data_IF_512508327036
#
_entry.id   IF_512508327036
#
_cell.length_a   1.000
_cell.length_b   1.000
_cell.length_c   1.000
_cell.angle_alpha   90.00
_cell.angle_beta   90.00
_cell.angle_gamma   90.00
#
_symmetry.space_group_name_H-M   'P 1'
#
loop_
_entity.id
_entity.type
_entity.pdbx_description
1 polymer ?
#
# COMPACT_ATOMS: atom_id res chain seq x y z
N UNK A 1 17.62 -1.75 -29.00
CA UNK A 1 17.65 -1.17 -27.73
C UNK A 1 17.20 -1.38 -27.25
N UNK A 2 17.60 -1.93 -26.01
CA UNK A 2 17.39 -2.51 -24.41
C UNK A 2 15.83 -1.28 -23.70
N UNK A 3 14.97 -1.78 -23.37
CA UNK A 3 14.10 -1.14 -22.64
C UNK A 3 14.14 -0.98 -21.01
N UNK A 4 14.39 0.37 -20.45
CA UNK A 4 15.07 -0.09 -19.46
C UNK A 4 13.22 0.04 -18.07
N UNK A 5 13.17 -0.90 -17.20
CA UNK A 5 12.51 -0.34 -16.37
C UNK A 5 12.09 -0.25 -14.70
N UNK A 6 11.30 0.70 -14.27
CA UNK A 6 11.64 0.68 -13.27
C UNK A 6 10.32 0.87 -12.25
N UNK A 7 9.94 0.53 -10.95
CA UNK A 7 9.23 -0.06 -9.75
C UNK A 7 8.82 0.88 -8.43
N UNK A 8 8.32 1.24 -8.10
CA UNK A 8 8.02 1.45 -7.11
C UNK A 8 7.44 0.01 -5.90
N UNK A 9 8.46 0.08 -4.69
CA UNK A 9 8.47 -1.29 -3.86
C UNK A 9 8.58 -0.56 -2.58
N UNK A 10 7.19 -0.88 -1.87
CA UNK A 10 7.25 -0.93 -0.36
C UNK A 10 7.53 -1.95 0.11
N UNK A 11 8.36 -1.84 1.15
CA UNK A 11 8.96 -2.70 2.31
C UNK A 11 8.01 -2.70 3.34
N UNK A 12 7.41 -3.82 3.19
CA UNK A 12 6.86 -3.95 4.84
C UNK A 12 7.05 -4.62 5.47
N UNK A 13 7.49 -4.35 6.71
CA UNK A 13 7.88 -4.31 8.38
C UNK A 13 6.66 -4.97 9.11
N UNK A 14 6.64 -5.90 9.69
CA UNK A 14 5.62 -6.89 10.40
C UNK A 14 5.63 -5.98 11.63
N UNK A 15 5.97 -4.68 11.75
CA UNK A 15 5.76 -3.55 13.28
C UNK A 15 4.84 -2.88 12.78
N UNK A 16 3.78 -2.87 11.79
CA UNK A 16 2.92 -1.95 11.23
C UNK A 16 1.57 -2.50 11.24
N UNK A 17 1.89 -3.62 11.25
CA UNK A 17 0.65 -4.22 12.38
C UNK A 17 0.07 -4.03 13.41
N UNK A 18 -1.11 -3.99 13.98
CA UNK A 18 -1.48 -4.34 15.61
C UNK A 18 -1.81 -5.67 15.32
N UNK A 19 -1.15 -6.49 14.85
CA UNK A 19 -1.47 -8.20 15.19
C UNK A 19 -0.19 -8.72 15.63
N UNK A 20 -0.48 -9.13 16.61
CA UNK A 20 0.30 -10.27 17.71
C UNK A 20 1.44 -10.36 17.06
N UNK A 21 3.01 -10.33 17.51
CA UNK A 21 4.35 -11.14 16.83
C UNK A 21 4.11 -12.46 17.43
N UNK A 22 2.97 -12.94 17.82
CA UNK A 22 2.17 -14.82 17.71
C UNK A 22 2.02 -15.05 16.52
N UNK A 23 2.73 -16.53 15.94
CA UNK A 23 2.20 -16.79 14.68
C UNK A 23 3.55 -17.00 13.81
N UNK A 24 4.30 -15.84 13.88
CA UNK A 24 5.43 -16.15 12.83
C UNK A 24 6.38 -17.43 13.06
N UNK A 25 6.48 -18.28 12.28
CA UNK A 25 6.95 -19.90 12.43
C UNK A 25 7.99 -19.73 11.14
N UNK A 26 8.97 -19.67 11.65
CA UNK A 26 10.64 -19.67 10.23
C UNK A 26 11.06 -20.87 10.08
N UNK A 27 10.35 -22.34 10.53
CA UNK A 27 10.70 -23.79 10.19
C UNK A 27 9.87 -24.21 9.16
N UNK A 28 8.51 -23.64 9.84
CA UNK A 28 7.02 -24.08 8.99
C UNK A 28 6.43 -23.19 8.48
N UNK A 29 6.56 -22.64 7.28
CA UNK A 29 5.58 -21.40 6.53
C UNK A 29 4.18 -21.49 6.78
N UNK A 30 3.52 -23.08 6.74
CA UNK A 30 2.29 -22.96 6.49
C UNK A 30 1.42 -23.13 8.08
N UNK A 31 2.37 -23.40 9.11
CA UNK A 31 1.80 -22.90 10.06
C UNK A 31 1.87 -21.62 10.71
N UNK A 32 2.14 -20.98 9.66
CA UNK A 32 2.49 -19.12 10.32
C UNK A 32 1.53 -18.48 10.08
N UNK A 33 1.50 -17.15 10.03
CA UNK A 33 0.84 -16.02 9.77
C UNK A 33 0.35 -16.06 8.51
N UNK A 34 -1.12 -15.59 8.08
CA UNK A 34 -1.27 -15.78 6.90
C UNK A 34 -0.56 -15.16 5.48
N UNK A 35 0.26 -14.04 5.88
CA UNK A 35 1.32 -13.87 5.29
C UNK A 35 2.27 -14.46 5.12
N UNK A 36 2.79 -15.26 5.79
CA UNK A 36 4.05 -16.66 5.41
C UNK A 36 3.02 -17.42 4.63
N UNK A 37 1.99 -17.90 4.43
CA UNK A 37 1.36 -18.45 3.45
C UNK A 37 1.04 -18.14 1.97
N UNK A 38 1.38 -18.78 0.76
CA UNK A 38 1.39 -18.45 -0.55
C UNK A 38 1.28 -20.08 -1.12
N UNK A 39 0.49 -19.31 -2.33
CA UNK A 39 0.54 -20.45 -3.75
C UNK A 39 1.43 -20.25 -4.35
N UNK A 40 2.07 -21.19 -5.83
CA UNK A 40 2.83 -20.72 -6.42
C UNK A 40 4.33 -20.58 -6.01
N UNK A 41 4.88 -19.93 -7.14
CA UNK A 41 6.35 -20.02 -7.00
C UNK A 41 6.83 -18.13 -6.37
N UNK A 42 7.84 -17.99 -5.77
CA UNK A 42 8.33 -16.83 -5.12
C UNK A 42 8.22 -15.82 -5.93
N UNK A 43 8.76 -16.04 -7.46
CA UNK A 43 8.04 -14.96 -8.36
C UNK A 43 6.75 -14.72 -9.01
N UNK A 44 5.91 -15.30 -8.90
CA UNK A 44 4.24 -14.99 -8.75
C UNK A 44 4.02 -13.78 -8.31
N UNK A 45 3.60 -12.55 -9.17
CA UNK A 45 3.49 -11.48 -8.14
C UNK A 45 2.47 -11.50 -7.76
N UNK A 46 1.04 -12.13 -8.48
CA UNK A 46 -0.23 -11.35 -8.29
C UNK A 46 -0.43 -12.12 -6.80
N UNK A 47 -1.60 -12.08 -5.74
CA UNK A 47 -1.61 -12.21 -4.81
C UNK A 47 -2.35 -13.31 -4.92
N UNK A 48 -1.70 -14.40 -4.15
CA UNK A 48 -2.01 -15.92 -3.87
C UNK A 48 -3.09 -16.19 -3.10
N UNK A 49 -3.42 -15.10 -1.44
CA UNK A 49 -4.25 -15.43 -1.10
C UNK A 49 -5.06 -14.56 -0.75
N UNK A 50 -6.20 -14.74 0.44
CA UNK A 50 -6.54 -13.11 0.66
C UNK A 50 -5.75 -12.01 1.43
N UNK A 51 -4.43 -12.61 2.44
CA UNK A 51 -3.68 -11.40 2.86
C UNK A 51 -3.12 -10.73 2.31
N UNK A 52 -2.62 -11.33 0.94
CA UNK A 52 -1.70 -10.74 0.04
C UNK A 52 -2.76 -9.77 -0.64
N UNK A 53 -4.17 -10.12 -0.65
CA UNK A 53 -5.12 -9.13 -1.40
C UNK A 53 -5.62 -8.01 -0.15
N UNK A 54 -5.55 -8.21 1.17
CA UNK A 54 -5.64 -7.25 2.22
C UNK A 54 -4.79 -6.42 2.06
N UNK A 55 -3.56 -7.03 2.28
CA UNK A 55 -2.37 -6.00 2.26
C UNK A 55 -2.11 -5.36 1.09
N UNK A 56 -2.40 -5.92 -0.16
CA UNK A 56 -2.27 -4.78 -1.46
C UNK A 56 -3.23 -3.73 -1.51
N UNK A 57 -4.45 -3.92 -1.05
CA UNK A 57 -5.07 -2.92 -1.12
C UNK A 57 -5.56 -1.73 0.05
N UNK A 58 -4.90 -2.50 1.21
CA UNK A 58 -4.62 -1.18 2.32
C UNK A 58 -3.59 0.06 1.74
N UNK A 59 -2.52 -0.63 1.14
CA UNK A 59 -1.14 0.43 0.59
C UNK A 59 -1.53 0.38 -0.76
N UNK A 60 -2.54 0.45 -1.55
CA UNK A 60 -3.08 0.39 -2.60
C UNK A 60 -2.72 2.15 -3.18
N UNK A 61 -3.65 3.20 -2.52
CA UNK A 61 -2.70 4.47 -2.77
C UNK A 61 -1.86 4.96 -2.09
N UNK A 62 -0.84 4.51 -1.24
CA UNK A 62 0.22 4.89 -0.89
C UNK A 62 1.12 4.12 -2.36
N UNK A 63 1.08 2.97 -2.49
CA UNK A 63 1.90 2.83 -3.81
C UNK A 63 1.56 2.88 -5.29
N UNK A 64 0.52 3.88 -5.00
CA UNK A 64 0.44 4.49 -6.34
C UNK A 64 0.88 6.19 -6.41
N UNK A 65 0.30 6.93 -5.44
CA UNK A 65 1.35 7.81 -5.01
C UNK A 65 2.70 8.08 -5.56
N UNK A 66 3.67 6.63 -5.04
CA UNK A 66 5.00 6.46 -4.86
C UNK A 66 5.29 6.47 -6.80
N UNK A 67 4.28 5.48 -6.99
CA UNK A 67 4.51 5.29 -8.81
C UNK A 67 4.15 6.61 -9.85
N UNK A 68 3.38 7.47 -9.43
CA UNK A 68 2.29 8.60 -9.97
C UNK A 68 3.70 10.00 -10.31
N UNK A 69 5.02 9.39 -8.50
CA UNK A 69 5.74 10.52 -8.55
C UNK A 69 6.83 10.05 -8.99
N UNK A 70 7.45 8.94 -9.05
CA UNK A 70 8.22 8.21 -10.35
C UNK A 70 8.08 8.26 -11.70
N UNK A 71 6.69 8.19 -12.07
CA UNK A 71 6.45 8.87 -13.62
C UNK A 71 6.48 10.20 -14.28
N UNK A 72 6.65 10.57 -13.06
CA UNK A 72 7.07 12.38 -13.40
C UNK A 72 8.39 12.65 -13.34
N UNK A 73 9.37 11.92 -12.48
CA UNK A 73 10.01 12.21 -12.47
C UNK A 73 11.33 11.36 -13.34
N UNK A 74 10.69 10.28 -14.26
CA UNK A 74 10.87 9.62 -15.49
C UNK A 74 10.67 10.66 -16.79
N UNK A 75 9.19 10.97 -16.75
CA UNK A 75 9.06 12.46 -17.82
C UNK A 75 9.64 13.74 -17.61
N UNK A 76 10.47 14.06 -16.85
CA UNK A 76 11.48 14.83 -16.48
C UNK A 76 12.75 14.80 -17.63
N UNK A 77 13.02 13.62 -17.75
CA UNK A 77 14.21 13.03 -18.14
C UNK A 77 14.31 13.27 -20.08
N UNK A 78 15.41 13.31 -20.30
CA UNK A 78 15.37 13.00 -22.10
C UNK A 78 14.55 12.13 -22.70
N UNK A 79 14.07 11.79 -23.51
CA UNK A 79 13.23 10.49 -24.02
C UNK A 79 14.30 9.08 -24.33
N UNK A 80 15.50 9.23 -24.43
CA UNK A 80 16.57 8.17 -24.58
C UNK A 80 16.91 7.50 -23.18
N UNK A 81 16.37 8.53 -22.05
CA UNK A 81 16.82 7.97 -20.71
C UNK A 81 15.45 7.95 -19.86
N UNK A 82 14.34 8.10 -20.61
CA UNK A 82 12.98 7.38 -19.88
C UNK A 82 12.70 6.07 -19.56
N UNK A 83 12.36 5.25 -18.58
CA UNK A 83 12.08 4.45 -17.83
C UNK A 83 10.89 4.25 -17.84
N UNK A 84 10.42 2.81 -18.48
CA UNK A 84 9.13 2.63 -18.18
C UNK A 84 8.62 2.12 -16.87
N UNK A 85 7.44 2.89 -16.16
CA UNK A 85 7.40 2.64 -14.98
C UNK A 85 6.21 1.76 -14.77
N UNK A 86 6.75 -0.02 -14.10
CA UNK A 86 5.67 -0.94 -13.87
C UNK A 86 4.58 -0.62 -13.02
N UNK A 87 3.92 -1.52 -12.81
CA UNK A 87 2.65 -1.45 -11.64
C UNK A 87 3.23 -1.82 -10.75
N UNK A 88 3.23 -1.05 -9.03
CA UNK A 88 4.16 -0.85 -8.12
C UNK A 88 3.95 -2.44 -7.30
N UNK A 89 4.60 -2.53 -6.08
CA UNK A 89 4.61 -3.95 -5.83
C UNK A 89 5.04 -3.40 -4.34
N UNK A 90 4.53 -4.65 -3.09
CA UNK A 90 4.79 -4.84 -1.60
C UNK A 90 5.74 -5.78 -1.33
N UNK A 91 6.88 -5.70 -1.04
CA UNK A 91 7.69 -6.85 -0.60
C UNK A 91 7.29 -7.61 0.66
N UNK A 92 6.60 -8.22 1.20
CA UNK A 92 6.40 -9.30 2.00
C UNK A 92 7.13 -10.09 2.88
N UNK A 93 7.75 -9.43 4.34
CA UNK A 93 8.99 -9.77 5.03
C UNK A 93 8.56 -11.16 5.01
N UNK A 94 7.35 -11.51 6.10
CA UNK A 94 7.10 -12.74 5.97
C UNK A 94 7.13 -14.28 5.00
N UNK A 95 7.00 -13.89 4.28
CA UNK A 95 6.90 -15.02 3.10
C UNK A 95 8.23 -14.80 1.47
N UNK A 96 8.68 -13.53 1.84
CA UNK A 96 9.52 -13.27 1.24
C UNK A 96 9.42 -12.70 -0.23
N UNK A 97 7.97 -12.28 -0.67
CA UNK A 97 7.10 -13.01 -2.19
C UNK A 97 7.14 -11.06 -2.14
N UNK A 98 7.13 -10.81 -3.36
CA UNK A 98 6.56 -9.18 -4.02
C UNK A 98 5.34 -9.10 -4.59
N UNK A 99 4.62 -8.86 -4.06
CA UNK A 99 2.85 -8.92 -4.46
C UNK A 99 2.57 -7.48 -5.43
N UNK A 100 2.05 -7.32 -6.54
CA UNK A 100 1.84 -6.09 -6.75
C UNK A 100 0.21 -5.59 -7.68
N UNK A 101 -0.33 -4.84 -7.91
CA UNK A 101 -1.39 -4.51 -8.35
C UNK A 101 -1.48 -5.10 -10.02
N UNK A 102 -2.17 -5.93 -10.80
CA UNK A 102 -2.36 -5.78 -12.21
C UNK A 102 -2.33 -4.53 -12.59
N UNK A 103 -1.77 -4.83 -14.04
CA UNK A 103 -2.37 -3.35 -14.26
C UNK A 103 -3.40 -2.74 -14.48
N UNK A 104 -4.64 -3.17 -14.40
CA UNK A 104 -6.29 -2.75 -14.47
C UNK A 104 -6.40 -2.32 -12.99
N UNK A 105 -6.16 -2.84 -12.01
CA UNK A 105 -5.95 -2.00 -10.79
C UNK A 105 -5.48 -1.45 -10.31
N UNK A 106 -4.01 -1.14 -10.78
CA UNK A 106 -2.95 -0.03 -10.67
C UNK A 106 -3.67 1.08 -11.52
N UNK A 107 -4.78 0.86 -12.89
CA UNK A 107 -5.25 1.69 -13.83
C UNK A 107 -5.85 2.90 -12.71
N UNK A 108 -6.96 1.95 -12.12
CA UNK A 108 -8.32 2.14 -11.45
C UNK A 108 -7.50 3.29 -9.96
N UNK A 109 -6.44 2.57 -9.06
CA UNK A 109 -5.98 3.10 -8.28
C UNK A 109 -5.68 4.81 -8.68
N UNK A 110 -4.91 5.08 -9.75
CA UNK A 110 -4.75 6.25 -10.03
C UNK A 110 -5.82 6.87 -10.37
N UNK A 111 -7.33 6.48 -10.86
CA UNK A 111 -7.91 7.40 -11.17
C UNK A 111 -8.65 7.70 -10.03
N UNK A 112 -8.69 6.76 -9.02
CA UNK A 112 -9.49 7.46 -7.85
C UNK A 112 -8.83 8.12 -6.97
N UNK A 113 -7.06 8.00 -6.99
CA UNK A 113 -6.43 8.71 -6.40
C UNK A 113 -6.03 10.43 -7.09
N UNK A 114 -6.29 10.34 -8.25
CA UNK A 114 -6.50 11.51 -8.71
C UNK A 114 -7.55 12.13 -8.17
N UNK A 115 -9.18 11.91 -8.34
CA UNK A 115 -9.95 12.12 -7.83
C UNK A 115 -10.15 12.67 -6.54
N UNK A 116 -9.47 11.87 -5.35
CA UNK A 116 -9.62 12.07 -4.07
C UNK A 116 -8.77 13.65 -3.91
N UNK A 117 -7.33 13.61 -4.34
CA UNK A 117 -6.05 14.60 -4.50
C UNK A 117 -7.34 16.05 -4.86
N UNK A 118 -7.89 15.69 -5.82
CA UNK A 118 -8.60 17.28 -6.38
C UNK A 118 -9.85 17.30 -5.57
N UNK A 119 -10.49 16.75 -4.83
CA UNK A 119 -11.38 16.79 -3.89
C UNK A 119 -11.00 17.61 -2.68
N UNK A 120 -9.18 17.20 -2.09
CA UNK A 120 -8.73 17.71 -1.27
C UNK A 120 -8.06 18.64 -1.35
N UNK A 121 -8.11 18.75 -2.44
CA UNK A 121 -7.51 20.36 -2.60
C UNK A 121 -8.68 21.91 -3.41
N UNK A 122 -9.92 21.24 -3.52
CA UNK A 122 -11.16 21.87 -3.81
C UNK A 122 -11.30 22.35 -2.39
N UNK A 123 -11.40 21.53 -1.20
CA UNK A 123 -11.67 21.58 0.21
C UNK A 123 -10.69 22.72 1.03
N UNK A 124 -9.50 22.54 0.62
CA UNK A 124 -8.49 23.12 0.93
C UNK A 124 -8.38 24.99 0.33
N UNK A 125 -8.97 24.98 -0.97
CA UNK A 125 -8.90 26.20 -1.69
C UNK A 125 -9.85 26.50 -1.21
N UNK A 126 -11.35 26.21 -0.79
CA UNK A 126 -12.66 26.93 -0.52
C UNK A 126 -13.30 26.05 0.56
N UNK A 127 -12.82 26.34 1.62
CA UNK A 127 -13.59 25.52 3.12
C UNK A 127 -15.39 26.41 3.44
N UNK A 128 -15.56 26.76 2.81
CA UNK A 128 -17.00 27.34 2.97
C UNK A 128 -17.95 26.80 1.95
N UNK A 129 -17.10 26.62 0.60
CA UNK A 129 -18.58 26.29 -0.46
C UNK A 129 -18.83 24.46 -0.67
N UNK A 130 -18.25 23.74 0.20
CA UNK A 130 -18.65 22.04 0.22
C UNK A 130 -18.95 21.87 1.76
N UNK A 131 -19.98 20.95 1.64
CA UNK A 131 -20.42 19.92 2.94
C UNK A 131 -19.20 18.93 3.16
N UNK A 132 -18.63 19.46 4.91
CA UNK A 132 -17.11 18.90 4.99
C UNK A 132 -17.71 17.66 5.70
N UNK A 133 -17.12 16.22 5.71
CA UNK A 133 -17.99 14.96 5.81
C UNK A 133 -17.44 15.03 7.38
N UNK A 134 -18.66 14.60 7.99
CA UNK A 134 -19.15 14.67 9.36
C UNK A 134 -17.68 14.53 10.05
N UNK A 135 -17.40 15.20 11.36
CA UNK A 135 -16.25 14.18 12.46
C UNK A 135 -17.29 13.10 12.94
N UNK A 136 -15.95 12.26 13.09
CA UNK A 136 -16.34 10.64 13.79
C UNK A 136 -16.35 11.53 14.95
N UNK A 137 -17.69 10.48 15.61
CA UNK A 137 -18.23 10.35 16.71
C UNK A 137 -17.28 10.03 18.34
N UNK A 138 -17.36 10.91 18.96
CA UNK A 138 -16.94 11.05 19.90
C UNK A 138 -16.02 9.44 20.48
N UNK A 139 -17.45 8.13 20.36
CA UNK A 139 -17.45 7.06 21.03
C UNK A 139 -16.09 6.45 20.03
N UNK A 140 -16.28 6.48 18.66
CA UNK A 140 -15.07 6.12 17.67
C UNK A 140 -13.56 6.97 18.08
N UNK A 141 -13.65 8.25 18.70
CA UNK A 141 -12.23 8.56 19.28
C UNK A 141 -12.22 7.88 20.46
N UNK A 142 -12.60 7.81 21.42
CA UNK A 142 -12.35 6.70 22.23
C UNK A 142 -11.38 5.62 22.29
N UNK A 143 -11.94 4.89 21.43
CA UNK A 143 -11.39 3.92 21.02
C UNK A 143 -9.85 3.92 20.71
N UNK A 144 -9.27 4.96 19.87
CA UNK A 144 -7.91 5.70 20.15
C UNK A 144 -6.86 6.10 21.21
N UNK A 145 -8.12 6.32 21.87
CA UNK A 145 -7.78 6.96 23.31
C UNK A 145 -7.45 5.57 24.35
N UNK A 146 -8.18 4.67 24.33
CA UNK A 146 -7.95 3.76 25.54
C UNK A 146 -7.05 2.33 24.79
N UNK A 147 -6.34 2.28 23.87
CA UNK A 147 -5.01 1.42 24.46
C UNK A 147 -3.84 1.95 25.02
N UNK A 148 -3.76 1.33 26.23
CA UNK A 148 -2.59 1.72 27.38
C UNK A 148 -1.78 2.07 27.36
N UNK A 149 -1.34 3.24 28.54
CA UNK A 149 -0.77 3.24 28.94
C UNK A 149 -1.07 3.29 30.69
N UNK A 150 -1.41 1.84 31.21
CA UNK A 150 -1.46 1.65 32.07
C UNK A 150 -0.19 2.54 33.03
N UNK A 151 -0.15 3.47 33.82
CA UNK A 151 1.13 4.14 34.67
C UNK A 151 1.45 2.91 35.69
N UNK A 152 3.02 2.71 35.30
CA UNK A 152 3.27 1.80 36.09
C UNK A 152 3.10 2.70 37.66
N UNK A 153 2.85 1.88 38.90
CA UNK A 153 2.95 1.64 40.15
C UNK A 153 3.90 0.89 40.66
#
# INVERSE_FOLDING_TARGET
MQTLMARAICKFRYEDYRLPKRGFNPKQYEQGTPLQRYRGSLHDKLPSNPAEEEILDKYKYQLTLYSQALEAIEEAKPAPQRRIILPPGILIAASGRTVEMSADEFKLAKEELTNQLAWIGELAASPKSMEQPDRMTMEHALVCWNTGIEPLS
#
